data_IF_912181455507
#
_entry.id   IF_912181455507
#
_cell.length_a   1.000
_cell.length_b   1.000
_cell.length_c   1.000
_cell.angle_alpha   90.00
_cell.angle_beta   90.00
_cell.angle_gamma   90.00
#
_symmetry.space_group_name_H-M   'P 1'
#
loop_
_entity.id
_entity.type
_entity.pdbx_description
1 polymer ?
#
# COMPACT_ATOMS: atom_id res chain seq x y z
N UNK A 1 -1.10 -34.17 14.52
CA UNK A 1 -0.30 -33.03 15.11
C UNK A 1 -1.06 -32.18 15.22
N UNK A 2 -1.73 -31.30 16.59
CA UNK A 2 -2.81 -30.06 16.15
C UNK A 2 -1.50 -28.72 16.60
N UNK A 3 -1.84 -27.95 15.76
CA UNK A 3 -1.33 -26.69 15.92
C UNK A 3 -1.98 -25.94 16.89
N UNK A 4 -1.35 -25.59 17.62
CA UNK A 4 -1.89 -24.27 18.60
C UNK A 4 -2.02 -23.17 17.92
N UNK A 5 -3.18 -22.02 18.48
CA UNK A 5 -3.10 -20.63 18.02
C UNK A 5 -1.67 -20.12 18.44
N UNK A 6 -0.73 -19.79 19.71
CA UNK A 6 0.00 -19.77 19.37
C UNK A 6 1.50 -20.29 18.81
N UNK A 7 1.16 -21.62 18.48
CA UNK A 7 2.44 -21.69 17.83
C UNK A 7 2.28 -21.33 15.76
N UNK A 8 1.08 -20.94 15.54
CA UNK A 8 0.82 -20.52 14.66
C UNK A 8 1.20 -18.73 14.72
N UNK A 9 0.83 -18.09 15.29
CA UNK A 9 1.23 -16.67 15.65
C UNK A 9 2.64 -16.30 16.24
N UNK A 10 3.13 -17.60 16.64
CA UNK A 10 4.64 -17.44 16.56
C UNK A 10 5.56 -17.64 15.36
N UNK A 11 4.85 -18.67 14.53
CA UNK A 11 5.45 -18.73 13.28
C UNK A 11 5.09 -17.30 12.46
N UNK A 12 3.93 -16.93 11.85
CA UNK A 12 3.86 -15.51 11.71
C UNK A 12 4.16 -14.53 11.96
N UNK A 13 5.10 -14.33 13.35
CA UNK A 13 5.63 -13.35 13.48
C UNK A 13 7.41 -13.50 13.20
N UNK A 14 7.55 -14.49 13.33
CA UNK A 14 9.28 -14.97 12.59
C UNK A 14 9.11 -14.81 11.30
N UNK A 15 8.14 -15.24 10.38
CA UNK A 15 8.12 -14.97 9.20
C UNK A 15 8.17 -13.11 8.65
N UNK A 16 7.22 -12.75 9.86
CA UNK A 16 6.83 -11.24 9.40
C UNK A 16 8.52 -10.45 9.97
N UNK A 17 9.23 -11.15 10.73
CA UNK A 17 10.51 -10.68 10.79
C UNK A 17 11.66 -10.40 9.93
N UNK A 18 11.33 -12.05 9.38
CA UNK A 18 12.56 -12.53 8.15
C UNK A 18 12.25 -10.97 6.91
N UNK A 19 10.98 -10.72 7.17
CA UNK A 19 10.45 -9.75 5.32
C UNK A 19 11.08 -8.51 5.92
N UNK A 20 10.96 -8.54 7.07
CA UNK A 20 11.12 -7.09 6.96
C UNK A 20 12.88 -6.27 6.12
N UNK A 21 13.79 -7.36 6.31
CA UNK A 21 14.38 -6.89 5.14
C UNK A 21 14.24 -7.08 3.27
N UNK A 22 13.41 -7.82 3.44
CA UNK A 22 13.37 -7.93 1.79
C UNK A 22 11.98 -6.47 1.89
N UNK A 23 11.39 -6.26 2.76
CA UNK A 23 10.74 -4.92 2.38
C UNK A 23 10.77 -4.10 2.44
N UNK A 24 12.06 -3.44 2.98
CA UNK A 24 12.71 -2.90 2.82
C UNK A 24 13.99 -2.47 1.63
N UNK A 25 14.18 -3.46 1.16
CA UNK A 25 14.78 -3.59 -0.29
C UNK A 25 13.50 -2.98 -1.18
N UNK A 26 12.20 -3.69 -1.36
CA UNK A 26 11.38 -3.45 -2.10
C UNK A 26 10.84 -2.10 -2.30
N UNK A 27 10.96 -1.70 -0.77
CA UNK A 27 10.62 -0.10 -0.86
C UNK A 27 11.63 0.81 -1.97
N UNK A 28 13.11 0.36 -1.55
CA UNK A 28 14.35 1.18 -1.47
C UNK A 28 14.00 0.84 -3.29
N UNK A 29 13.59 0.02 -3.81
CA UNK A 29 13.65 -0.50 -5.13
C UNK A 29 12.82 0.21 -5.94
N UNK A 30 11.47 0.42 -5.71
CA UNK A 30 10.43 1.73 -5.64
C UNK A 30 10.90 3.10 -5.70
N UNK A 31 11.00 3.33 -5.07
CA UNK A 31 11.79 4.61 -4.29
C UNK A 31 12.81 5.01 -5.75
N UNK A 32 13.23 4.35 -6.15
CA UNK A 32 14.52 4.22 -7.43
C UNK A 32 13.87 4.34 -8.71
N UNK A 33 12.73 3.84 -8.72
CA UNK A 33 12.14 4.06 -9.94
C UNK A 33 11.82 5.04 -10.43
N UNK A 34 11.79 5.46 -11.85
CA UNK A 34 11.19 6.25 -12.66
C UNK A 34 9.56 6.26 -12.62
N UNK A 35 8.78 5.65 -12.53
CA UNK A 35 7.58 5.30 -12.46
C UNK A 35 7.16 4.62 -11.62
N UNK A 36 6.10 4.72 -10.20
CA UNK A 36 5.31 3.82 -9.55
C UNK A 36 3.68 3.74 -10.59
N UNK A 37 2.94 3.05 -9.90
CA UNK A 37 1.49 2.73 -9.82
C UNK A 37 0.98 2.72 -8.60
N UNK A 38 -0.02 3.63 -7.89
CA UNK A 38 -0.45 3.38 -6.63
C UNK A 38 -2.07 3.05 -6.57
N UNK A 39 -2.51 2.40 -5.38
CA UNK A 39 -4.12 2.25 -5.45
C UNK A 39 -4.48 1.55 -3.85
N UNK A 40 -5.15 1.90 -3.89
CA UNK A 40 -5.89 2.22 -2.20
C UNK A 40 -7.27 1.11 -2.02
N UNK A 41 -7.22 0.10 -1.48
CA UNK A 41 -8.28 -0.66 -1.10
C UNK A 41 -9.21 -0.75 0.29
N UNK A 42 -10.15 -0.65 0.32
CA UNK A 42 -10.82 -0.26 1.87
C UNK A 42 -11.14 -1.97 1.65
N UNK A 43 -10.20 -2.41 3.21
CA UNK A 43 -10.66 -3.38 3.76
C UNK A 43 -11.85 -3.12 4.89
N UNK A 44 -12.48 -4.14 4.61
CA UNK A 44 -13.44 -4.37 6.33
C UNK A 44 -13.67 -5.64 6.86
N UNK A 45 -12.58 -5.86 8.10
CA UNK A 45 -12.79 -6.52 9.54
C UNK A 45 -13.70 -6.45 10.32
N UNK A 46 -14.19 -7.44 10.76
CA UNK A 46 -15.47 -7.87 11.75
C UNK A 46 -15.75 -5.91 12.54
N UNK A 47 -16.42 -5.14 11.22
CA UNK A 47 -16.82 -4.01 11.59
C UNK A 47 -15.66 -2.53 11.65
N UNK A 48 -14.18 -3.46 11.45
CA UNK A 48 -13.21 -2.29 11.81
C UNK A 48 -12.94 -1.83 10.05
N UNK A 49 -12.71 -1.21 9.53
CA UNK A 49 -12.26 -0.25 8.40
C UNK A 49 -10.62 -0.23 8.43
N UNK A 50 -10.23 -0.24 7.60
CA UNK A 50 -8.67 -0.27 7.16
C UNK A 50 -8.79 0.20 5.55
N UNK A 51 -7.23 0.64 5.38
CA UNK A 51 -6.98 0.34 3.86
C UNK A 51 -5.85 -0.81 3.67
N UNK A 52 -6.00 -0.85 2.57
CA UNK A 52 -4.92 -1.77 1.83
C UNK A 52 -4.01 -0.80 0.54
N UNK A 53 -2.74 0.16 0.92
CA UNK A 53 -1.99 0.23 0.10
C UNK A 53 -0.96 -0.38 -0.86
N UNK A 54 -1.42 -0.17 -2.13
CA UNK A 54 -0.69 -0.79 -2.97
C UNK A 54 0.60 0.04 -3.58
N UNK A 55 2.14 0.01 -4.18
CA UNK A 55 2.58 0.82 -4.87
C UNK A 55 3.61 -0.61 -5.77
N UNK A 56 3.25 -0.47 -6.54
CA UNK A 56 4.43 -0.99 -7.84
C UNK A 56 4.74 -0.99 -8.47
N UNK A 57 5.70 -1.49 -9.54
CA UNK A 57 6.37 -1.54 -11.05
C UNK A 57 5.76 -2.62 -11.96
N UNK A 58 6.19 -2.86 -12.82
CA UNK A 58 6.29 -4.03 -13.54
C UNK A 58 6.82 -5.51 -12.74
N UNK A 59 8.12 -4.84 -11.59
CA UNK A 59 9.00 -6.00 -11.41
C UNK A 59 8.49 -5.83 -9.76
N UNK A 60 8.47 -4.93 -8.81
CA UNK A 60 8.63 -4.77 -7.41
C UNK A 60 7.08 -4.49 -6.65
N UNK A 61 6.05 -4.89 -6.22
CA UNK A 61 5.26 -4.72 -5.45
C UNK A 61 5.41 -4.76 -3.39
N UNK A 62 4.86 -3.56 -3.43
CA UNK A 62 4.72 -3.43 -1.84
C UNK A 62 3.10 -3.41 -1.68
N UNK A 63 2.73 -4.26 -0.44
CA UNK A 63 1.36 -4.32 0.31
C UNK A 63 1.50 -3.73 1.65
N UNK A 64 1.08 -2.56 2.00
CA UNK A 64 0.59 -1.38 3.52
C UNK A 64 -0.99 -1.56 3.62
N UNK A 65 -0.61 -2.22 5.01
CA UNK A 65 -2.20 -2.41 5.70
C UNK A 65 -2.11 -0.94 6.61
N UNK A 66 -3.06 0.17 6.62
CA UNK A 66 -3.52 1.04 7.49
C UNK A 66 -4.87 1.72 7.85
N UNK A 67 -5.38 2.45 8.86
CA UNK A 67 -6.45 2.37 9.29
C UNK A 67 -6.97 4.02 8.78
N UNK A 68 -5.65 4.39 8.33
CA UNK A 68 -6.13 6.15 7.53
C UNK A 68 -5.76 5.62 6.20
N UNK A 69 -6.31 6.75 4.70
CA UNK A 69 -6.38 6.50 3.71
C UNK A 69 -5.07 8.01 3.06
N UNK A 70 -4.46 8.14 2.44
CA UNK A 70 -3.86 9.12 1.54
C UNK A 70 -2.95 9.60 2.43
N UNK A 71 -2.36 10.55 3.00
CA UNK A 71 -1.02 11.37 3.37
C UNK A 71 -0.45 10.68 4.46
N UNK A 72 -0.87 10.37 5.65
CA UNK A 72 -0.98 9.85 6.81
C UNK A 72 0.09 8.26 6.45
N UNK A 73 -1.27 7.49 5.62
CA UNK A 73 -0.85 6.43 5.22
C UNK A 73 0.53 6.28 4.42
N UNK A 74 0.63 7.15 3.41
CA UNK A 74 1.75 6.91 2.52
C UNK A 74 2.90 7.71 3.24
N UNK A 75 2.93 8.76 4.40
CA UNK A 75 4.03 9.25 5.01
C UNK A 75 4.31 7.96 5.88
N UNK A 76 3.66 7.02 6.79
CA UNK A 76 4.02 6.01 7.41
C UNK A 76 4.64 4.55 6.45
N UNK A 77 3.92 4.20 5.43
CA UNK A 77 4.33 3.23 4.48
C UNK A 77 5.92 3.20 4.16
N UNK A 78 5.91 5.35 3.94
CA UNK A 78 7.45 5.47 3.78
C UNK A 78 8.43 5.69 2.57
N UNK A 79 7.07 5.33 1.22
CA UNK A 79 7.54 5.25 0.25
C UNK A 79 7.89 6.26 -0.74
N UNK A 80 6.77 7.19 -0.63
CA UNK A 80 6.45 8.25 -1.50
C UNK A 80 7.46 9.19 -0.83
N UNK A 81 7.99 9.16 0.94
CA UNK A 81 9.40 10.09 0.99
C UNK A 81 10.25 9.89 0.65
N UNK A 82 11.02 10.35 -0.47
CA UNK A 82 12.07 10.28 -1.26
C UNK A 82 12.10 9.52 -2.62
N UNK A 83 11.06 9.33 -2.92
CA UNK A 83 10.60 9.41 -4.56
C UNK A 83 10.16 10.80 -5.10
N UNK A 84 10.96 10.39 -6.49
CA UNK A 84 11.00 12.27 -6.92
C UNK A 84 10.83 11.47 -8.79
N UNK A 85 10.20 10.63 -8.95
CA UNK A 85 9.54 10.14 -10.35
C UNK A 85 8.28 10.25 -10.60
N UNK A 86 7.52 9.85 -11.63
CA UNK A 86 6.04 9.83 -11.90
C UNK A 86 5.15 8.69 -10.46
N UNK A 87 4.36 9.34 -10.24
CA UNK A 87 3.03 8.52 -9.42
C UNK A 87 2.16 8.53 -10.61
N UNK A 88 1.14 7.13 -10.62
CA UNK A 88 0.19 7.23 -10.94
C UNK A 88 -0.52 6.33 -10.40
N UNK A 89 -2.04 7.13 -10.30
CA UNK A 89 -2.46 6.67 -9.30
C UNK A 89 -4.18 6.45 -9.75
N UNK A 90 -4.67 5.69 -9.12
CA UNK A 90 -6.57 5.53 -9.33
C UNK A 90 -7.32 6.38 -8.30
N UNK A 91 -8.06 7.13 -8.40
CA UNK A 91 -9.02 7.40 -7.22
C UNK A 91 -8.93 8.21 -6.25
N UNK A 92 -7.56 8.94 -6.06
CA UNK A 92 -7.04 9.77 -5.08
C UNK A 92 -6.04 10.49 -5.06
N UNK A 93 -6.45 11.84 -4.90
CA UNK A 93 -5.31 12.86 -4.72
C UNK A 93 -3.59 12.50 -3.92
N UNK A 94 -2.93 12.61 -4.36
CA UNK A 94 -1.59 12.80 -3.50
C UNK A 94 -1.94 14.06 -3.42
N UNK A 95 -1.70 14.30 -2.20
CA UNK A 95 -0.85 16.03 -1.83
C UNK A 95 -0.08 16.69 -2.81
N UNK A 96 -0.24 17.32 -3.04
CA UNK A 96 0.70 18.30 -3.57
C UNK A 96 2.03 18.45 -2.94
N UNK A 97 2.10 18.76 -1.58
CA UNK A 97 3.92 18.47 -0.74
C UNK A 97 4.77 17.46 -1.65
N UNK A 98 4.53 16.84 -2.12
CA UNK A 98 5.49 15.62 -2.28
C UNK A 98 5.75 15.91 -3.81
N UNK A 99 7.55 15.64 -3.69
CA UNK A 99 8.42 15.93 -4.74
C UNK A 99 7.83 15.10 -6.27
N UNK A 100 7.38 14.46 -6.16
CA UNK A 100 6.86 13.86 -7.39
C UNK A 100 5.83 14.56 -8.37
N UNK A 101 5.76 13.91 -9.88
CA UNK A 101 4.56 14.43 -10.67
C UNK A 101 3.54 13.07 -10.56
N UNK A 102 2.59 14.15 -10.68
CA UNK A 102 1.03 13.16 -10.20
C UNK A 102 0.51 12.67 -11.73
N UNK A 103 0.15 11.44 -11.34
CA UNK A 103 -0.76 11.51 -12.84
C UNK A 103 -2.05 10.51 -12.54
N UNK A 104 -3.17 11.02 -12.63
CA UNK A 104 -4.17 10.43 -12.62
C UNK A 104 -4.35 9.10 -13.88
N UNK A 105 -4.78 7.76 -13.56
CA UNK A 105 -5.27 7.11 -14.68
C UNK A 105 -6.73 7.21 -15.31
N UNK A 106 -6.21 7.82 -16.34
CA UNK A 106 -8.05 8.09 -17.20
C UNK A 106 -8.71 6.67 -17.09
N UNK A 107 -8.84 6.04 -17.10
CA UNK A 107 -9.85 4.72 -17.27
C UNK A 107 -10.29 4.67 -16.40
N UNK A 108 -10.35 5.08 -15.23
CA UNK A 108 -11.26 4.79 -14.24
C UNK A 108 -12.36 5.87 -14.15
N UNK A 109 -13.66 5.84 -14.99
CA UNK A 109 -14.81 6.45 -14.77
C UNK A 109 -15.60 5.62 -14.16
N UNK A 110 -15.65 4.21 -13.84
CA UNK A 110 -16.20 2.96 -13.32
C UNK A 110 -16.57 2.53 -12.26
N UNK A 111 -15.64 2.85 -11.37
CA UNK A 111 -16.33 2.30 -10.18
C UNK A 111 -16.62 3.57 -8.75
N UNK A 112 -17.39 4.12 -9.41
CA UNK A 112 -18.33 5.01 -8.08
C UNK A 112 -18.57 3.98 -7.08
N UNK A 113 -18.16 4.05 -5.78
CA UNK A 113 -18.94 3.53 -4.52
C UNK A 113 -19.94 2.70 -4.81
N UNK A 114 -19.63 1.21 -4.43
CA UNK A 114 -20.63 0.27 -3.91
C UNK A 114 -20.53 -0.32 -2.59
N UNK A 115 -20.97 0.75 -1.62
CA UNK A 115 -21.29 0.48 -0.32
C UNK A 115 -22.34 -0.30 -0.35
N UNK A 116 -21.15 -2.08 0.23
CA UNK A 116 -22.01 -2.91 0.65
C UNK A 116 -23.07 -2.21 1.92
N UNK A 117 -24.00 -1.90 1.43
CA UNK A 117 -25.33 -1.98 2.30
C UNK A 117 -25.90 -3.10 2.42
N UNK A 118 -25.48 -4.42 3.63
CA UNK A 118 -26.49 -5.29 4.18
C UNK A 118 -26.85 -4.86 5.72
#
# INVERSE_FOLDING_TARGET
MQVSAGSLLGWVRTCSQALTEVETRIKEGLRKAGVIHQDETDVCVRKHHSYVHVCSTSRLTHFGSHPSRGRSALNDIGILAGFDGTSIHDGYKISPSYRCKNRELSEHHARNNTVFLS
#
